data_IF_294490731009
#
_entry.id   IF_294490731009
#
_cell.length_a   1.000
_cell.length_b   1.000
_cell.length_c   1.000
_cell.angle_alpha   90.00
_cell.angle_beta   90.00
_cell.angle_gamma   90.00
#
_symmetry.space_group_name_H-M   'P 1'
#
loop_
_entity.id
_entity.type
_entity.pdbx_description
1 polymer ?
#
# COMPACT_ATOMS: atom_id res chain seq x y z
N UNK A 1 7.11 15.92 9.07
CA UNK A 1 6.22 15.32 7.91
C UNK A 1 5.36 14.15 8.21
N UNK A 2 4.41 14.17 7.19
CA UNK A 2 3.36 13.18 7.55
C UNK A 2 4.27 11.63 7.78
N UNK A 3 3.65 10.42 8.11
CA UNK A 3 4.09 9.26 8.38
C UNK A 3 3.50 8.68 6.56
N UNK A 4 4.29 7.93 6.06
CA UNK A 4 3.64 7.48 4.78
C UNK A 4 3.80 6.13 5.00
N UNK A 5 2.72 5.41 4.73
CA UNK A 5 2.43 4.26 4.46
C UNK A 5 1.90 3.41 3.65
N UNK A 6 2.85 2.72 2.55
CA UNK A 6 2.43 1.88 1.21
C UNK A 6 1.23 0.70 1.43
N UNK A 7 0.54 0.71 0.61
CA UNK A 7 -0.61 -0.17 0.84
C UNK A 7 -0.30 -0.73 -1.21
N UNK A 8 -0.19 -1.96 -0.54
CA UNK A 8 0.20 -2.98 -2.09
C UNK A 8 -0.68 -4.54 -1.85
N UNK A 9 -0.54 -4.54 -3.25
CA UNK A 9 -1.74 -5.85 -3.28
C UNK A 9 -2.67 -5.60 -4.70
N UNK A 10 -3.33 -6.67 -4.30
CA UNK A 10 -4.46 -7.28 -5.93
C UNK A 10 -5.38 -8.16 -5.23
N UNK A 11 -6.60 -8.14 -6.65
CA UNK A 11 -7.74 -9.13 -6.20
C UNK A 11 -8.68 -8.42 -5.39
N UNK A 12 -10.24 -8.44 -6.16
CA UNK A 12 -11.22 -7.47 -6.19
C UNK A 12 -12.07 -8.18 -4.77
N UNK A 13 -11.63 -9.42 -4.66
CA UNK A 13 -12.01 -10.40 -3.29
C UNK A 13 -11.10 -9.68 -2.10
N UNK A 14 -10.45 -9.01 -2.56
CA UNK A 14 -9.64 -8.27 -1.18
C UNK A 14 -9.46 -6.34 -0.97
N UNK A 15 -10.43 -6.26 -1.31
CA UNK A 15 -11.45 -4.58 -1.72
C UNK A 15 -11.67 -4.67 -0.68
N UNK A 16 -12.42 -5.08 0.14
CA UNK A 16 -13.23 -4.59 1.40
C UNK A 16 -11.65 -4.36 2.64
N UNK A 17 -10.88 -5.51 2.34
CA UNK A 17 -10.32 -5.36 3.88
C UNK A 17 -9.03 -4.00 3.14
N UNK A 18 -8.70 -3.80 2.24
CA UNK A 18 -7.79 -2.78 1.86
C UNK A 18 -8.52 -1.44 1.81
N UNK A 19 -9.77 -1.60 1.79
CA UNK A 19 -10.66 -0.01 2.00
C UNK A 19 -10.28 0.38 3.88
N UNK A 20 -11.00 -0.66 4.36
CA UNK A 20 -10.52 -0.91 6.03
C UNK A 20 -8.78 -0.28 6.34
N UNK A 21 -7.96 -0.88 5.61
CA UNK A 21 -6.89 -0.22 6.23
C UNK A 21 -6.12 1.25 5.40
N UNK A 22 -6.66 1.43 4.69
CA UNK A 22 -6.48 2.64 4.15
C UNK A 22 -7.44 3.80 5.22
N UNK A 23 -8.65 3.63 5.62
CA UNK A 23 -9.38 4.00 6.45
C UNK A 23 -8.50 4.24 7.89
N UNK A 24 -8.27 3.26 8.15
CA UNK A 24 -7.29 3.13 9.56
C UNK A 24 -6.40 3.66 9.72
N UNK A 25 -5.71 4.01 8.62
CA UNK A 25 -4.17 4.29 8.24
C UNK A 25 -4.58 5.97 8.13
N UNK A 26 -5.79 6.75 8.01
CA UNK A 26 -5.63 8.13 7.31
C UNK A 26 -6.25 8.35 9.04
N UNK A 27 -7.15 7.27 9.77
CA UNK A 27 -7.41 8.13 11.02
C UNK A 27 -6.62 8.19 11.79
N UNK A 28 -5.30 7.48 11.78
CA UNK A 28 -3.85 7.59 12.61
C UNK A 28 -3.25 8.70 12.17
N UNK A 29 -3.53 9.73 10.79
CA UNK A 29 -2.90 10.68 10.59
C UNK A 29 -1.62 10.60 9.30
N UNK A 30 -1.81 9.31 8.64
CA UNK A 30 -1.03 8.90 8.08
C UNK A 30 -1.43 9.14 6.62
N UNK A 31 -0.42 9.50 5.52
CA UNK A 31 -0.26 9.58 4.07
C UNK A 31 -0.37 7.89 3.67
N UNK A 32 -1.89 7.29 2.73
CA UNK A 32 -1.60 6.09 1.88
C UNK A 32 -1.11 6.64 0.26
N UNK A 33 0.25 5.72 0.24
CA UNK A 33 0.83 5.33 -1.08
C UNK A 33 0.21 4.45 -1.80
N UNK A 34 -0.03 4.06 -2.89
CA UNK A 34 -0.34 3.23 -3.84
C UNK A 34 0.15 3.27 -5.02
N UNK A 35 0.08 2.22 -5.87
CA UNK A 35 0.44 2.34 -7.39
C UNK A 35 0.00 3.47 -8.07
N UNK A 36 -1.80 3.41 -7.75
CA UNK A 36 -2.54 4.49 -7.86
C UNK A 36 -3.72 3.86 -9.05
N UNK A 37 -4.36 2.55 -9.37
CA UNK A 37 -4.44 1.83 -10.17
C UNK A 37 -5.96 1.14 -9.41
N UNK A 38 -6.21 0.16 -9.88
CA UNK A 38 -7.77 -0.32 -9.73
C UNK A 38 -7.52 -1.68 -8.33
N UNK A 39 -8.67 -1.89 -8.17
CA UNK A 39 -8.54 -3.21 -7.01
C UNK A 39 -7.99 -2.37 -5.31
N UNK A 40 -7.15 -3.16 -5.00
CA UNK A 40 -6.68 -2.84 -3.38
C UNK A 40 -6.17 -1.66 -3.75
N UNK A 41 -5.88 -1.43 -4.51
CA UNK A 41 -4.68 0.54 -4.70
C UNK A 41 -5.89 1.17 -4.66
N UNK A 42 -7.33 1.19 -5.15
CA UNK A 42 -8.19 1.85 -5.18
C UNK A 42 -9.21 2.12 -4.25
N UNK A 43 -8.99 0.73 -3.66
CA UNK A 43 -9.98 0.11 -1.89
C UNK A 43 -9.28 1.43 -1.00
N UNK A 44 -8.06 0.76 -1.10
CA UNK A 44 -7.19 1.62 -0.10
C UNK A 44 -7.17 3.30 -0.13
N UNK A 45 -6.92 3.86 -1.50
CA UNK A 45 -7.49 5.45 -1.26
C UNK A 45 -8.33 4.99 -0.98
N UNK A 46 -9.45 4.85 -1.51
CA UNK A 46 -10.92 5.02 -0.88
C UNK A 46 -11.72 5.15 0.95
N UNK A 47 -10.85 4.53 0.79
CA UNK A 47 -11.08 4.34 2.59
C UNK A 47 -9.88 5.33 3.20
N UNK A 48 -9.02 5.79 2.53
CA UNK A 48 -8.33 6.64 3.58
C UNK A 48 -9.09 8.22 2.80
N UNK A 49 -9.16 8.57 1.93
CA UNK A 49 -10.28 9.63 1.88
C UNK A 49 -11.77 9.88 2.07
N UNK A 50 -12.01 8.89 2.84
CA UNK A 50 -13.63 8.57 3.77
C UNK A 50 -13.22 8.94 4.69
N UNK A 51 -11.96 8.56 5.81
CA UNK A 51 -11.62 9.35 6.46
C UNK A 51 -10.92 10.31 6.79
N UNK A 52 -10.66 11.80 5.65
CA UNK A 52 -10.19 12.45 5.39
C UNK A 52 -8.79 12.64 5.57
N UNK A 53 -8.38 11.21 4.83
CA UNK A 53 -6.91 11.52 4.32
C UNK A 53 -6.08 11.69 3.39
N UNK A 54 -5.10 12.03 3.21
CA UNK A 54 -4.03 12.09 1.77
C UNK A 54 -3.90 10.81 0.95
N UNK A 55 -3.75 10.76 -0.26
CA UNK A 55 -3.56 9.29 -0.90
C UNK A 55 -1.97 10.13 -2.07
N UNK A 56 -1.28 9.14 -2.60
CA UNK A 56 -0.43 9.54 -3.71
C UNK A 56 -0.29 8.30 -4.13
N UNK A 57 -0.76 8.48 -5.25
CA UNK A 57 -0.45 7.52 -6.42
C UNK A 57 0.74 7.51 -7.29
N UNK A 58 1.31 6.32 -7.30
CA UNK A 58 2.65 6.43 -8.35
C UNK A 58 2.40 5.31 -9.42
N UNK A 59 2.34 6.06 -10.34
CA UNK A 59 1.86 5.23 -11.70
C UNK A 59 2.79 4.92 -12.32
N UNK A 60 2.81 3.72 -13.25
CA UNK A 60 4.11 2.87 -14.20
C UNK A 60 3.65 3.53 -15.67
N UNK A 61 2.80 4.71 -16.21
CA UNK A 61 2.67 4.77 -17.24
C UNK A 61 2.92 6.44 -17.66
N UNK A 62 2.68 6.87 -18.54
CA UNK A 62 2.79 8.41 -18.65
C UNK A 62 1.60 9.41 -18.44
N UNK A 63 0.12 9.26 -18.30
CA UNK A 63 -0.88 9.60 -18.48
C UNK A 63 -1.06 9.74 -16.97
N UNK A 64 -1.32 11.07 -16.44
CA UNK A 64 -2.06 11.51 -15.40
C UNK A 64 -3.23 10.55 -15.08
N UNK A 65 -4.31 10.80 -15.90
CA UNK A 65 -5.68 10.23 -16.09
C UNK A 65 -5.76 9.06 -15.75
N UNK A 66 -4.28 8.07 -15.81
CA UNK A 66 -4.31 6.85 -15.43
C UNK A 66 -4.86 6.64 -13.58
N UNK A 67 -4.80 7.60 -12.88
CA UNK A 67 -4.91 6.91 -11.52
C UNK A 67 -6.61 6.75 -11.38
N UNK A 68 -6.69 6.14 -10.26
CA UNK A 68 -8.16 6.09 -9.71
C UNK A 68 -8.31 7.20 -9.01
N UNK A 69 -9.96 7.90 -9.21
CA UNK A 69 -10.41 8.39 -8.72
C UNK A 69 -10.22 9.60 -7.54
N UNK A 70 -9.65 8.16 -6.47
CA UNK A 70 -9.15 8.75 -4.91
C UNK A 70 -7.63 9.19 -4.56
N UNK A 71 -7.36 9.33 -5.55
CA UNK A 71 -5.85 9.61 -5.62
C UNK A 71 -5.73 11.08 -5.96
N UNK A 72 -5.28 11.48 -4.45
CA UNK A 72 -5.04 13.71 -4.15
C UNK A 72 -3.59 13.81 -5.37
N UNK A 73 -1.75 12.82 -4.81
CA UNK A 73 -1.43 13.29 -5.83
C UNK A 73 -0.58 12.76 -6.47
N UNK A 74 -0.58 12.78 -7.83
CA UNK A 74 0.08 11.76 -8.78
C UNK A 74 1.45 12.42 -9.29
N UNK A 75 1.95 11.13 -9.16
CA UNK A 75 3.32 10.58 -9.75
C UNK A 75 3.42 9.78 -10.95
N UNK A 76 3.99 10.45 -12.22
CA UNK A 76 3.99 10.01 -13.42
C UNK A 76 5.28 9.55 -13.50
N UNK A 77 5.74 8.46 -13.77
CA UNK A 77 7.33 7.49 -13.79
C UNK A 77 7.54 7.45 -14.98
N UNK A 78 6.65 6.78 -16.14
CA UNK A 78 6.54 6.22 -17.44
C UNK A 78 7.79 5.35 -17.56
N UNK A 79 7.94 4.52 -16.53
CA UNK A 79 8.75 3.17 -16.33
C UNK A 79 8.43 1.78 -15.92
N UNK A 80 7.30 1.83 -16.40
CA UNK A 80 6.60 0.48 -16.41
C UNK A 80 6.47 -0.38 -14.42
N UNK A 81 6.99 -1.45 -14.93
CA UNK A 81 6.94 -2.52 -13.48
C UNK A 81 7.52 -2.12 -12.90
N UNK A 82 9.28 -1.35 -13.40
CA UNK A 82 10.19 -0.81 -11.97
C UNK A 82 9.45 0.45 -11.05
N UNK A 83 8.47 1.35 -11.28
CA UNK A 83 7.51 1.40 -10.44
C UNK A 83 7.07 1.09 -9.30
N UNK A 84 7.12 -0.12 -9.41
CA UNK A 84 6.96 -0.94 -8.11
C UNK A 84 7.68 -0.70 -6.81
N UNK A 85 8.62 -0.38 -7.02
CA UNK A 85 10.15 -0.60 -6.01
C UNK A 85 10.10 1.57 -6.03
N UNK A 86 9.49 1.95 -6.42
CA UNK A 86 9.58 3.75 -6.02
C UNK A 86 7.84 3.24 -5.15
N UNK A 87 6.60 2.59 -5.01
CA UNK A 87 6.21 2.14 -4.49
C UNK A 87 6.49 1.77 -3.08
N UNK A 88 7.47 0.90 -3.13
CA UNK A 88 7.83 -0.20 -1.40
C UNK A 88 8.76 0.74 -0.84
N UNK A 89 9.23 1.62 -1.67
CA UNK A 89 10.53 2.80 -1.23
C UNK A 89 9.73 4.00 -0.15
N UNK A 90 8.78 4.19 -0.72
CA UNK A 90 7.97 5.69 -0.57
C UNK A 90 7.02 5.40 1.02
N UNK A 91 7.09 4.28 1.24
CA UNK A 91 6.42 4.10 2.90
C UNK A 91 7.28 3.64 3.53
N UNK A 92 7.85 4.23 4.58
CA UNK A 92 7.98 3.96 5.66
C UNK A 92 8.16 2.64 6.48
N UNK A 93 6.64 2.00 5.90
CA UNK A 93 6.34 0.52 5.93
C UNK A 93 5.64 0.32 4.88
N UNK A 94 5.13 -0.91 5.02
CA UNK A 94 4.20 -1.44 3.69
C UNK A 94 3.86 -2.83 3.58
N UNK A 95 2.24 -2.18 3.68
CA UNK A 95 1.09 -3.77 4.31
C UNK A 95 0.89 -3.80 3.28
N UNK A 96 0.62 -5.23 2.85
CA UNK A 96 0.43 -6.07 1.53
C UNK A 96 -0.95 -6.87 1.62
N UNK A 97 -1.87 -6.61 1.05
CA UNK A 97 -3.33 -7.34 0.75
C UNK A 97 -3.83 -8.21 -0.28
N UNK A 98 -3.21 -9.43 -0.15
CA UNK A 98 -3.59 -10.45 -1.17
C UNK A 98 -1.85 -10.26 -2.39
N UNK A 99 -2.65 -10.13 -3.42
CA UNK A 99 -1.31 -9.75 -4.52
C UNK A 99 -1.12 -10.72 -5.34
N UNK A 100 -0.90 -10.44 -6.48
CA UNK A 100 0.10 -11.34 -7.58
C UNK A 100 1.71 -11.28 -7.63
N UNK A 101 2.29 -11.30 -8.57
CA UNK A 101 3.95 -11.35 -8.67
C UNK A 101 4.00 -9.87 -8.50
N UNK A 102 3.75 -9.03 -9.03
CA UNK A 102 3.90 -7.71 -8.63
C UNK A 102 4.21 -7.04 -7.56
N UNK A 103 3.13 -7.63 -6.27
CA UNK A 103 2.68 -7.61 -5.02
C UNK A 103 3.87 -8.56 -4.65
N UNK A 104 5.03 -9.38 -4.76
CA UNK A 104 5.53 -10.38 -4.16
C UNK A 104 6.75 -9.18 -4.13
N UNK A 105 6.95 -8.62 -5.78
CA UNK A 105 7.79 -7.66 -5.62
C UNK A 105 8.46 -7.04 -4.99
N UNK A 106 6.93 -6.42 -5.04
CA UNK A 106 6.86 -5.17 -3.83
C UNK A 106 7.61 -5.46 -2.39
N UNK A 107 6.87 -6.67 -1.80
CA UNK A 107 7.69 -7.58 -0.82
C UNK A 107 8.92 -7.59 -0.60
N UNK A 108 9.88 -7.92 -1.75
CA UNK A 108 11.27 -7.99 -1.88
C UNK A 108 11.89 -6.53 -2.09
N UNK A 109 11.45 -5.69 -2.87
CA UNK A 109 12.04 -4.57 -2.74
C UNK A 109 11.99 -3.72 -1.41
N UNK A 110 10.87 -3.59 -0.73
CA UNK A 110 10.51 -3.09 0.78
C UNK A 110 11.35 -4.30 1.86
N UNK A 111 12.07 -5.05 1.76
CA UNK A 111 12.77 -5.98 2.41
C UNK A 111 14.34 -5.67 2.48
N UNK A 112 14.23 -5.58 0.33
CA UNK A 112 15.86 -5.03 0.42
C UNK A 112 16.36 -3.59 0.73
N UNK A 113 15.03 -2.98 0.99
CA UNK A 113 15.51 -1.29 0.83
C UNK A 113 15.23 -0.98 2.57
N UNK A 114 15.21 -2.42 3.81
CA UNK A 114 14.96 -2.14 4.82
C UNK A 114 13.65 -1.69 5.89
N UNK A 115 12.26 -1.58 4.85
CA UNK A 115 11.30 -1.24 4.95
C UNK A 115 10.43 -2.66 5.83
N UNK A 116 9.91 -2.49 6.96
CA UNK A 116 8.45 -3.42 7.41
C UNK A 116 8.19 -3.57 6.71
N UNK A 117 7.53 -4.93 6.55
CA UNK A 117 6.20 -5.48 5.80
C UNK A 117 5.20 -6.42 6.80
N UNK A 118 4.05 -5.76 6.91
CA UNK A 118 2.64 -6.49 7.31
C UNK A 118 2.06 -7.00 6.12
N UNK A 119 2.09 -8.46 6.36
CA UNK A 119 1.82 -9.12 5.39
C UNK A 119 -0.40 -9.20 6.07
N UNK A 120 -1.46 -8.58 5.41
CA UNK A 120 -2.49 -8.79 6.39
C UNK A 120 -3.28 -10.68 5.29
N UNK A 121 -3.35 -11.49 6.39
CA UNK A 121 -4.06 -12.99 5.70
C UNK A 121 -5.56 -12.88 5.36
N UNK A 122 -5.81 -13.63 4.24
CA UNK A 122 -5.13 -13.99 3.22
C UNK A 122 -4.05 -13.57 2.52
N UNK A 123 -2.39 -14.16 2.32
CA UNK A 123 -1.73 -13.29 1.57
C UNK A 123 -0.94 -14.14 1.24
N UNK A 124 0.38 -13.76 0.59
CA UNK A 124 1.73 -14.76 0.64
C UNK A 124 1.92 -14.78 1.80
N UNK A 125 2.82 -15.98 1.43
CA UNK A 125 3.42 -17.17 2.55
C UNK A 125 4.98 -16.72 2.46
N UNK A 126 5.51 -15.48 3.02
CA UNK A 126 6.63 -15.33 2.64
C UNK A 126 7.23 -14.91 4.45
N UNK A 127 8.36 -15.87 4.51
CA UNK A 127 8.82 -15.48 6.16
C UNK A 127 10.08 -14.68 5.79
N UNK A 128 10.55 -14.17 6.97
CA UNK A 128 11.88 -13.81 7.05
C UNK A 128 11.68 -11.98 8.06
N UNK A 129 12.98 -11.75 8.83
CA UNK A 129 13.08 -10.72 8.72
C UNK A 129 12.65 -9.53 8.78
N UNK A 130 11.31 -8.91 9.83
CA UNK A 130 11.16 -7.76 9.34
C UNK A 130 9.91 -8.14 8.20
N UNK A 131 9.32 -9.31 8.17
CA UNK A 131 7.89 -9.41 7.62
C UNK A 131 7.11 -9.94 8.85
N UNK A 132 5.73 -9.33 8.90
CA UNK A 132 5.06 -9.98 10.57
C UNK A 132 3.52 -9.92 9.54
N UNK A 133 2.92 -10.75 10.10
CA UNK A 133 1.42 -11.09 9.24
C UNK A 133 0.40 -10.54 10.16
N UNK A 134 -0.63 -10.49 9.93
CA UNK A 134 -1.91 -9.72 10.72
C UNK A 134 -3.46 -10.69 10.00
N UNK A 135 -4.16 -11.06 11.40
CA UNK A 135 -5.41 -11.26 11.17
C UNK A 135 -6.57 -10.59 10.82
N UNK A 136 -5.97 -9.15 10.46
CA UNK A 136 -7.27 -8.19 10.39
C UNK A 136 -6.23 -6.63 10.06
N UNK A 137 -7.29 -6.11 9.30
CA UNK A 137 -6.94 -4.23 8.76
C UNK A 137 -6.68 -3.77 10.06
N UNK A 138 -7.29 -4.05 11.46
CA UNK A 138 -7.01 -3.37 13.25
C UNK A 138 -5.57 -4.03 13.34
N UNK A 139 -5.44 -4.85 13.36
CA UNK A 139 -3.64 -5.53 13.55
C UNK A 139 -2.79 -5.43 12.44
N UNK A 140 -3.25 -5.51 11.51
CA UNK A 140 -2.34 -4.71 10.53
C UNK A 140 -1.90 -2.79 10.60
N UNK A 141 -2.73 -2.48 10.71
CA UNK A 141 -2.41 -0.68 11.01
C UNK A 141 -1.90 -1.07 12.36
N UNK A 142 -2.18 -1.67 13.67
CA UNK A 142 -1.44 -1.47 14.79
C UNK A 142 -0.05 -1.77 14.42
N UNK A 143 0.56 -3.15 14.10
CA UNK A 143 1.74 -3.58 13.67
C UNK A 143 2.54 -2.66 13.01
N UNK A 144 1.89 -2.12 11.86
CA UNK A 144 2.84 -1.31 10.85
C UNK A 144 3.59 -0.01 11.78
N UNK A 145 2.22 0.36 12.65
CA UNK A 145 2.72 1.56 13.04
C UNK A 145 3.05 1.70 14.67
N UNK A 146 3.40 0.30 15.21
CA UNK A 146 4.04 0.02 16.20
C UNK A 146 5.46 0.54 16.22
N UNK A 147 6.35 1.05 15.90
CA UNK A 147 8.07 1.28 15.72
C UNK A 147 7.92 2.52 14.98
N UNK A 148 7.15 3.40 14.23
CA UNK A 148 7.18 4.18 13.68
C UNK A 148 7.66 5.99 14.94
#
# INVERSE_FOLDING_TARGET
MAVQVSVIGSGAEHERRAEEVGRLLAAQGCTVVTGGGNEVMAAAARGAKAAGGTTIGILPGEGRDDANEWIDHVVVTGIGHARNLAVAASGQVVIAVGGSWGTLAEIAFARRLGRRVVILEPGWEVEGGGIERAASPEQAVELALAHL
#
